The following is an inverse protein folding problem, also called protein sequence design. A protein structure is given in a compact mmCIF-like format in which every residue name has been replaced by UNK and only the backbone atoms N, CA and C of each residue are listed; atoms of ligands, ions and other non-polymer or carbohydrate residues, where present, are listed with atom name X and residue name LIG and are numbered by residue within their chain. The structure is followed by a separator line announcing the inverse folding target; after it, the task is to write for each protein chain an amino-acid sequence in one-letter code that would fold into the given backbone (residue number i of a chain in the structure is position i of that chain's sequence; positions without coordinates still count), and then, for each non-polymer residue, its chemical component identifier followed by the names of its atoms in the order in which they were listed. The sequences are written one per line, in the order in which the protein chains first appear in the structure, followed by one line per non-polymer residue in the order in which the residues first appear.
data_IF_752056502220
#
_entry.id   IF_752056502220
#
_cell.length_a   1.000
_cell.length_b   1.000
_cell.length_c   1.000
_cell.angle_alpha   90.00
_cell.angle_beta   90.00
_cell.angle_gamma   90.00
#
_symmetry.space_group_name_H-M   'P 1'
#
loop_
_entity.id
_entity.type
_entity.pdbx_description
1 polymer ?
#
# COMPACT_ATOMS: atom_id res chain seq x y z
N UNK A 1 -23.81 -39.20 11.63
CA UNK A 1 -23.58 -38.19 12.21
C UNK A 1 -24.38 -36.97 12.35
N UNK A 2 -24.95 -36.07 13.08
CA UNK A 2 -25.86 -35.12 12.81
C UNK A 2 -25.07 -34.09 13.45
N UNK A 3 -24.88 -32.62 12.25
CA UNK A 3 -24.39 -31.61 12.89
C UNK A 3 -25.65 -31.00 13.53
N UNK A 4 -25.06 -30.40 14.67
CA UNK A 4 -26.53 -29.25 15.25
C UNK A 4 -25.66 -27.92 14.55
N UNK A 5 -27.08 -27.03 14.08
CA UNK A 5 -26.34 -25.67 14.25
C UNK A 5 -25.95 -24.68 15.50
N UNK A 6 -25.28 -23.88 15.76
CA UNK A 6 -25.05 -23.61 16.95
C UNK A 6 -25.77 -22.16 16.42
N UNK A 7 -26.20 -21.37 17.34
CA UNK A 7 -27.18 -20.07 16.64
C UNK A 7 -26.31 -18.76 17.26
N UNK A 8 -26.09 -17.73 15.98
CA UNK A 8 -25.52 -16.88 16.35
C UNK A 8 -25.65 -16.05 17.53
N UNK A 9 -24.75 -15.43 18.94
CA UNK A 9 -25.11 -14.53 19.75
C UNK A 9 -24.89 -13.09 19.27
N UNK A 10 -26.34 -12.32 19.93
CA UNK A 10 -26.52 -11.09 19.39
C UNK A 10 -25.47 -10.09 20.25
N UNK A 11 -24.43 -9.35 19.54
CA UNK A 11 -23.81 -8.27 19.82
C UNK A 11 -24.38 -6.72 19.84
N UNK A 12 -25.01 -6.42 20.38
CA UNK A 12 -25.68 -4.87 21.26
C UNK A 12 -24.58 -4.36 21.43
N UNK A 13 -24.36 -3.58 19.79
CA UNK A 13 -23.27 -2.37 19.55
C UNK A 13 -24.20 -0.76 20.10
N UNK A 14 -23.05 -0.41 21.28
CA UNK A 14 -23.51 0.68 21.86
C UNK A 14 -22.78 1.84 21.01
N UNK A 15 -23.63 3.25 20.44
CA UNK A 15 -23.12 3.59 19.79
C UNK A 15 -22.27 5.34 20.86
N UNK A 16 -20.82 5.11 20.00
CA UNK A 16 -20.11 6.11 20.88
C UNK A 16 -20.85 7.37 20.57
N UNK A 17 -20.68 8.47 21.92
CA UNK A 17 -21.12 9.66 21.97
C UNK A 17 -20.53 10.71 21.41
N UNK A 18 -20.94 11.17 20.15
CA UNK A 18 -20.21 12.62 19.01
C UNK A 18 -20.12 13.60 19.92
N UNK A 19 -19.25 14.34 20.56
CA UNK A 19 -18.95 15.17 20.78
C UNK A 19 -18.99 16.31 20.37
N UNK A 20 -20.24 17.28 20.06
CA UNK A 20 -19.99 18.69 19.08
C UNK A 20 -19.00 19.56 19.48
N UNK A 21 -18.27 20.31 18.53
CA UNK A 21 -17.50 21.17 18.55
C UNK A 21 -18.29 22.14 18.34
N UNK A 22 -17.86 23.38 18.48
CA UNK A 22 -18.42 25.00 18.36
C UNK A 22 -17.85 25.45 17.43
N UNK A 23 -18.34 25.90 16.26
CA UNK A 23 -17.81 26.51 15.20
C UNK A 23 -17.27 27.92 15.63
N UNK A 24 -16.23 28.71 15.30
CA UNK A 24 -15.31 29.84 15.38
C UNK A 24 -16.09 30.78 14.56
N UNK A 25 -16.57 31.60 14.54
CA UNK A 25 -16.96 32.58 13.28
C UNK A 25 -15.86 33.09 13.05
N UNK A 26 -15.57 33.48 11.81
CA UNK A 26 -13.95 34.11 11.55
C UNK A 26 -15.29 36.07 11.20
N UNK A 27 -14.69 37.43 11.68
CA UNK A 27 -15.17 38.18 10.98
C UNK A 27 -15.35 38.69 9.39
N UNK A 28 -16.11 38.53 8.71
CA UNK A 28 -16.10 39.32 7.29
C UNK A 28 -15.64 40.44 6.93
N UNK A 29 -14.03 40.66 6.31
CA UNK A 29 -13.48 42.45 5.74
C UNK A 29 -14.19 42.15 4.42
N UNK A 30 -15.04 43.32 4.42
CA UNK A 30 -15.33 43.76 3.11
C UNK A 30 -14.23 45.03 2.55
N UNK A 31 -13.94 44.67 0.98
CA UNK A 31 -13.77 45.60 -0.21
C UNK A 31 -12.71 46.33 0.27
N UNK A 32 -11.97 46.84 -0.88
CA UNK A 32 -12.35 47.66 -2.00
C UNK A 32 -11.85 46.70 -3.45
N UNK A 33 -12.79 47.13 -4.77
CA UNK A 33 -12.35 46.79 -6.13
C UNK A 33 -11.74 47.85 -6.23
N UNK A 34 -10.36 47.88 -7.04
CA UNK A 34 -10.01 48.40 -8.64
C UNK A 34 -9.53 48.38 -9.35
N UNK A 35 -9.80 47.99 -10.21
CA UNK A 35 -8.96 48.00 -12.05
C UNK A 35 -7.87 47.06 -12.60
N UNK A 36 -8.23 46.70 -13.02
CA UNK A 36 -7.46 45.88 -14.39
C UNK A 36 -7.07 46.95 -15.17
N UNK A 37 -5.75 47.05 -15.97
CA UNK A 37 -5.55 46.01 -16.96
C UNK A 37 -4.28 45.66 -17.01
N UNK A 38 -4.11 44.72 -17.77
CA UNK A 38 -2.74 44.26 -18.68
C UNK A 38 -3.20 42.56 -18.55
N UNK A 39 -3.58 42.24 -19.64
CA UNK A 39 -3.77 40.69 -20.27
C UNK A 39 -2.48 40.53 -20.80
N UNK A 40 -1.32 40.94 -20.42
CA UNK A 40 -0.11 40.10 -21.42
C UNK A 40 -0.05 38.36 -21.44
N UNK A 41 -0.69 37.96 -22.61
CA UNK A 41 -1.12 36.58 -22.67
C UNK A 41 0.10 36.35 -22.90
N UNK A 42 0.60 35.73 -22.29
CA UNK A 42 2.06 34.58 -21.97
C UNK A 42 1.34 33.41 -22.57
N UNK A 43 1.22 33.03 -24.43
CA UNK A 43 1.65 31.71 -24.43
C UNK A 43 2.56 31.30 -24.05
N UNK A 44 2.36 30.90 -22.87
CA UNK A 44 3.07 29.22 -22.55
C UNK A 44 2.73 28.41 -23.49
N UNK A 45 3.00 28.10 -24.28
CA UNK A 45 3.21 26.59 -25.61
C UNK A 45 3.49 25.44 -23.85
N UNK A 46 2.33 25.37 -22.62
CA UNK A 46 2.46 23.77 -22.32
C UNK A 46 2.71 22.62 -23.42
N UNK A 47 3.72 22.64 -23.96
CA UNK A 47 3.58 21.34 -24.51
C UNK A 47 3.49 20.07 -23.70
N UNK A 48 2.69 19.16 -24.20
CA UNK A 48 2.11 18.50 -23.33
C UNK A 48 3.41 17.72 -22.70
N UNK A 49 3.08 17.62 -20.76
CA UNK A 49 3.64 17.48 -19.71
C UNK A 49 3.83 15.65 -19.67
N UNK A 50 4.67 15.18 -20.93
CA UNK A 50 4.53 13.76 -20.66
C UNK A 50 5.02 13.64 -19.38
N UNK A 51 4.02 12.85 -18.56
CA UNK A 51 4.44 12.72 -17.27
C UNK A 51 5.36 11.40 -17.17
N UNK A 52 6.27 11.37 -16.86
CA UNK A 52 7.45 10.04 -16.61
C UNK A 52 6.82 8.80 -16.14
N UNK A 53 7.59 7.70 -16.63
CA UNK A 53 7.13 6.43 -15.60
C UNK A 53 7.85 6.53 -14.14
N UNK A 54 6.92 6.94 -13.63
CA UNK A 54 7.64 6.51 -11.85
C UNK A 54 8.06 5.34 -11.63
N UNK A 55 9.48 5.56 -10.82
CA UNK A 55 9.98 4.06 -10.54
C UNK A 55 10.55 4.21 -9.02
N UNK A 56 10.63 3.48 -8.16
CA UNK A 56 11.14 3.49 -6.58
C UNK A 56 12.26 2.69 -6.60
N UNK A 57 12.77 2.64 -6.31
CA UNK A 57 14.04 1.40 -6.27
C UNK A 57 14.26 1.37 -4.67
N UNK A 58 13.80 -0.09 -3.96
CA UNK A 58 14.52 -0.08 -2.45
C UNK A 58 14.80 -1.26 -2.63
N UNK A 59 16.04 -1.10 -1.55
CA UNK A 59 16.83 -2.13 -0.24
C UNK A 59 15.88 -2.47 0.78
N UNK A 60 15.55 -4.04 0.78
CA UNK A 60 14.54 -4.81 1.87
C UNK A 60 15.16 -5.34 2.43
N UNK A 61 15.43 -5.53 3.75
CA UNK A 61 15.81 -7.00 4.83
C UNK A 61 14.65 -7.56 5.45
N UNK A 62 14.41 -8.98 5.34
CA UNK A 62 13.52 -9.48 5.69
C UNK A 62 13.76 -9.41 7.84
N UNK A 63 12.75 -9.21 8.39
CA UNK A 63 12.69 -9.09 9.62
C UNK A 63 12.48 -10.74 10.34
N UNK A 64 12.27 -10.98 11.61
CA UNK A 64 11.88 -11.98 12.47
C UNK A 64 10.59 -12.00 11.91
N UNK A 65 9.65 -13.13 11.67
CA UNK A 65 8.31 -13.55 11.26
C UNK A 65 7.85 -14.68 12.18
N UNK A 66 6.04 -14.67 11.90
CA UNK A 66 5.39 -15.38 13.14
C UNK A 66 5.05 -16.10 11.60
N UNK A 67 4.95 -17.47 11.66
CA UNK A 67 3.55 -18.30 11.04
C UNK A 67 2.53 -18.45 12.53
N UNK A 68 1.45 -18.96 11.58
CA UNK A 68 0.21 -19.38 12.06
C UNK A 68 0.17 -20.76 11.85
N UNK A 69 -0.38 -21.79 13.06
CA UNK A 69 -0.99 -23.06 12.16
C UNK A 69 -1.84 -23.28 12.92
N UNK A 70 -2.98 -23.61 12.22
CA UNK A 70 -3.92 -24.37 13.00
C UNK A 70 -4.31 -25.85 13.34
N UNK A 71 -3.93 -25.85 14.25
CA UNK A 71 -3.93 -27.51 15.18
C UNK A 71 -5.54 -27.66 15.25
N UNK A 72 -5.02 -29.03 15.25
CA UNK A 72 -6.73 -29.49 15.55
C UNK A 72 -7.58 -28.82 16.30
N UNK A 73 -8.88 -29.19 16.13
CA UNK A 73 -10.26 -28.34 17.02
C UNK A 73 -10.36 -27.09 16.75
N UNK A 74 -9.21 -26.12 15.86
CA UNK A 74 -9.69 -25.06 15.57
C UNK A 74 -8.28 -24.22 16.37
N UNK A 75 -7.54 -24.82 17.64
CA UNK A 75 -6.75 -24.32 17.88
C UNK A 75 -5.43 -23.83 17.17
N UNK A 76 -5.20 -22.31 17.03
CA UNK A 76 -4.49 -21.73 16.85
C UNK A 76 -2.68 -21.69 17.30
N UNK A 77 -1.63 -22.01 16.96
CA UNK A 77 -0.33 -21.89 17.33
C UNK A 77 0.15 -20.65 16.54
N UNK A 78 1.11 -20.33 16.93
CA UNK A 78 2.14 -18.68 16.81
C UNK A 78 3.64 -19.47 16.91
N UNK A 79 4.14 -19.35 15.98
CA UNK A 79 5.51 -19.39 15.63
C UNK A 79 7.00 -18.63 15.15
N UNK A 80 7.44 -18.37 15.62
CA UNK A 80 8.72 -17.35 15.58
C UNK A 80 9.38 -18.21 14.52
N UNK A 81 9.84 -17.28 13.40
CA UNK A 81 10.32 -17.62 11.79
C UNK A 81 11.77 -16.73 11.93
N UNK A 82 12.85 -17.33 11.67
CA UNK A 82 14.14 -16.64 11.13
C UNK A 82 13.58 -16.32 9.81
N UNK A 83 14.46 -15.28 9.57
CA UNK A 83 14.62 -14.16 8.34
C UNK A 83 14.90 -16.10 7.00
N UNK A 84 14.25 -16.13 6.41
CA UNK A 84 14.56 -17.09 5.13
C UNK A 84 15.10 -16.26 3.82
N UNK A 85 14.98 -14.90 3.59
CA UNK A 85 16.12 -14.00 2.90
C UNK A 85 17.13 -13.58 3.59
N UNK A 86 18.52 -14.42 4.02
CA UNK A 86 19.27 -13.11 4.88
C UNK A 86 20.00 -12.45 4.14
N UNK A 87 19.95 -12.20 3.16
CA UNK A 87 20.44 -11.40 1.97
C UNK A 87 19.50 -10.27 1.53
N UNK A 88 20.07 -8.74 1.64
CA UNK A 88 19.24 -7.68 1.20
C UNK A 88 18.20 -8.12 -0.07
N UNK A 89 17.13 -7.51 -0.34
CA UNK A 89 16.70 -7.95 -1.83
C UNK A 89 16.44 -6.51 -2.26
N UNK A 90 16.54 -6.61 -3.38
CA UNK A 90 16.47 -5.35 -4.38
C UNK A 90 15.06 -5.70 -4.63
N UNK A 91 14.48 -4.02 -4.76
CA UNK A 91 12.84 -4.43 -4.84
C UNK A 91 13.18 -3.09 -5.95
N UNK A 92 12.27 -2.81 -7.51
CA UNK A 92 12.09 -1.75 -8.02
C UNK A 92 11.08 -2.05 -8.24
N UNK A 93 9.73 -0.72 -8.03
CA UNK A 93 8.32 -0.19 -8.44
C UNK A 93 8.27 0.43 -9.16
N UNK A 94 7.63 0.22 -10.49
CA UNK A 94 7.43 0.93 -11.82
C UNK A 94 5.76 0.83 -11.90
N UNK A 95 5.74 2.61 -12.30
CA UNK A 95 3.99 2.90 -12.52
C UNK A 95 4.36 3.00 -14.41
N UNK A 96 3.98 2.63 -15.27
CA UNK A 96 4.20 3.39 -16.55
C UNK A 96 3.60 4.27 -16.34
N UNK A 97 4.16 5.00 -17.58
CA UNK A 97 3.65 6.52 -17.64
C UNK A 97 2.20 6.53 -18.27
N UNK A 98 1.93 7.25 -18.01
CA UNK A 98 0.20 7.72 -18.52
C UNK A 98 -0.19 7.53 -19.66
N UNK A 99 -0.95 6.82 -20.23
CA UNK A 99 -1.33 6.67 -22.10
C UNK A 99 -2.78 6.93 -22.30
N UNK A 100 -3.52 7.11 -23.14
CA UNK A 100 -5.19 6.79 -23.24
C UNK A 100 -5.59 5.33 -22.76
N UNK A 101 -4.97 4.89 -23.12
CA UNK A 101 -5.12 3.03 -22.69
C UNK A 101 -4.61 2.39 -21.84
N UNK A 102 -3.71 3.03 -21.15
CA UNK A 102 -2.88 2.73 -20.11
C UNK A 102 -4.19 2.99 -18.58
N UNK A 103 -4.23 1.27 -17.77
CA UNK A 103 -5.03 1.43 -16.72
C UNK A 103 -4.12 2.46 -15.68
N UNK A 104 -4.53 3.61 -15.62
CA UNK A 104 -3.35 4.23 -14.33
C UNK A 104 -2.90 3.83 -13.15
N UNK A 105 -3.45 2.69 -12.61
CA UNK A 105 -3.16 2.14 -11.45
C UNK A 105 -2.39 0.91 -10.85
N UNK A 106 -1.97 0.54 -12.99
CA UNK A 106 -0.85 -0.59 -13.37
C UNK A 106 0.29 -0.38 -13.03
N UNK A 107 0.97 -1.57 -12.07
CA UNK A 107 2.68 -1.71 -11.82
C UNK A 107 2.92 -2.73 -12.36
N UNK A 108 4.29 -2.70 -12.16
CA UNK A 108 5.38 -3.70 -12.08
C UNK A 108 6.32 -3.80 -10.80
N UNK A 109 6.49 -4.65 -10.20
CA UNK A 109 7.45 -5.25 -9.28
C UNK A 109 8.27 -6.28 -9.85
N UNK A 110 9.52 -5.38 -9.98
CA UNK A 110 10.76 -6.02 -10.04
C UNK A 110 11.73 -6.09 -9.08
N UNK A 111 12.28 -7.57 -8.08
CA UNK A 111 12.81 -7.53 -7.70
C UNK A 111 14.26 -8.92 -7.80
N UNK A 112 15.31 -9.44 -7.29
CA UNK A 112 16.19 -9.71 -6.70
C UNK A 112 15.81 -11.11 -6.38
N UNK A 113 14.76 -10.83 -5.42
CA UNK A 113 14.03 -12.15 -5.25
C UNK A 113 12.65 -13.18 -5.89
N UNK A 114 12.89 -13.40 -6.78
CA UNK A 114 11.90 -14.18 -7.37
C UNK A 114 10.43 -14.08 -7.54
N UNK A 115 10.32 -15.26 -6.15
CA UNK A 115 8.84 -14.93 -5.65
C UNK A 115 7.70 -13.60 -4.56
N UNK A 116 8.74 -12.26 -5.18
CA UNK A 116 8.42 -10.78 -4.76
C UNK A 116 8.29 -10.31 -6.17
N UNK A 117 8.97 -10.88 -7.43
CA UNK A 117 8.43 -10.12 -8.76
C UNK A 117 6.74 -10.49 -9.35
N UNK A 118 6.43 -9.51 -9.84
CA UNK A 118 5.68 -9.11 -10.29
C UNK A 118 5.09 -8.56 -11.39
N UNK A 119 4.60 -9.42 -12.54
CA UNK A 119 4.54 -7.84 -14.01
C UNK A 119 2.58 -7.29 -14.22
N UNK A 120 2.54 -7.96 -12.93
CA UNK A 120 1.12 -7.38 -12.60
C UNK A 120 0.44 -6.68 -10.97
N UNK A 121 1.12 -5.48 -11.19
CA UNK A 121 0.23 -5.27 -9.79
C UNK A 121 -0.45 -4.02 -9.72
N UNK A 122 -0.75 -3.64 -8.88
CA UNK A 122 -2.02 -2.43 -8.64
C UNK A 122 -0.84 -1.20 -7.65
N UNK A 123 -0.56 0.05 -8.32
CA UNK A 123 -0.47 0.83 -7.18
C UNK A 123 -1.74 1.91 -7.12
N UNK A 124 -1.76 1.57 -5.54
CA UNK A 124 -2.54 2.95 -5.44
C UNK A 124 -2.01 3.95 -4.33
N UNK A 125 -2.00 4.83 -5.52
CA UNK A 125 -1.45 6.26 -5.09
C UNK A 125 -1.14 6.61 -3.68
N UNK A 126 0.07 7.11 -3.48
CA UNK A 126 0.95 7.41 -2.46
C UNK A 126 0.20 6.37 -0.74
N UNK A 127 -0.20 5.42 -1.49
CA UNK A 127 -0.33 4.62 -0.10
C UNK A 127 0.54 3.13 -0.30
N UNK A 128 0.74 2.18 -1.58
CA UNK A 128 0.47 1.36 -1.09
C UNK A 128 1.02 0.37 -3.06
N UNK A 129 1.81 -0.25 -3.22
CA UNK A 129 1.80 -1.18 -4.19
C UNK A 129 1.49 -3.13 -4.05
N UNK A 130 0.59 -3.20 -4.65
CA UNK A 130 0.02 -4.67 -4.18
C UNK A 130 -0.06 -5.40 -5.47
N UNK A 131 0.02 -7.14 -5.20
CA UNK A 131 0.36 -8.10 -6.31
C UNK A 131 -0.04 -9.06 -5.80
N UNK A 132 -0.51 -10.35 -6.95
CA UNK A 132 -0.61 -11.70 -6.67
C UNK A 132 -2.30 -11.69 -5.00
N UNK A 133 -2.90 -10.64 -6.00
CA UNK A 133 -4.39 -10.55 -4.89
C UNK A 133 -4.04 -10.14 -3.40
N UNK A 134 -3.07 -9.60 -3.13
CA UNK A 134 -2.80 -9.04 -2.25
C UNK A 134 -2.24 -9.93 -1.21
N UNK A 135 -1.16 -10.39 -1.46
CA UNK A 135 0.01 -11.47 -0.92
C UNK A 135 0.87 -11.02 -1.02
N UNK A 136 1.38 -9.54 -1.80
CA UNK A 136 2.78 -8.83 -1.79
C UNK A 136 2.24 -7.70 -1.52
N UNK A 137 2.63 -7.23 -0.43
CA UNK A 137 2.31 -5.41 -0.67
C UNK A 137 3.22 -4.68 0.56
N UNK A 138 3.47 -3.76 -0.47
CA UNK A 138 4.58 -2.42 -0.37
C UNK A 138 4.04 -1.35 0.27
N UNK A 139 3.56 -1.14 1.51
CA UNK A 139 3.07 0.24 2.04
C UNK A 139 4.22 1.28 1.90
N UNK A 140 4.29 2.46 0.62
CA UNK A 140 5.10 3.43 0.56
C UNK A 140 4.83 4.93 1.34
N UNK A 141 4.68 4.61 2.93
CA UNK A 141 4.47 5.45 3.35
C UNK A 141 5.66 5.29 4.66
N UNK A 142 5.51 3.94 4.97
CA UNK A 142 6.55 3.02 6.03
C UNK A 142 7.58 2.24 5.12
N UNK A 143 7.66 2.34 4.08
CA UNK A 143 8.28 1.11 3.35
C UNK A 143 8.81 -0.18 3.90
N UNK A 144 7.26 -0.51 4.71
CA UNK A 144 6.69 -2.17 4.87
C UNK A 144 6.67 -2.71 3.82
N UNK A 145 7.68 -3.37 3.41
CA UNK A 145 7.26 -5.10 2.23
C UNK A 145 6.23 -6.48 3.31
N UNK A 146 5.28 -6.46 2.62
CA UNK A 146 4.78 -8.08 3.44
C UNK A 146 4.44 -8.82 2.27
N UNK A 147 4.50 -10.28 3.17
CA UNK A 147 4.22 -11.14 2.09
C UNK A 147 3.08 -12.17 2.89
N UNK A 148 2.04 -12.36 2.80
CA UNK A 148 1.57 -13.59 3.33
C UNK A 148 1.17 -14.61 2.01
N UNK A 149 1.81 -15.83 2.73
CA UNK A 149 1.28 -17.63 1.99
C UNK A 149 0.37 -17.46 2.90
N UNK A 150 -0.23 -18.87 2.16
CA UNK A 150 -1.23 -19.80 2.97
C UNK A 150 -1.17 -21.11 2.39
N UNK A 151 -0.83 -21.78 3.53
CA UNK A 151 -0.59 -23.40 2.62
C UNK A 151 -1.62 -24.19 3.11
N UNK A 152 -1.62 -24.63 2.02
CA UNK A 152 -3.01 -25.61 2.12
C UNK A 152 -2.76 -26.69 2.84
N UNK A 153 -1.76 -26.84 4.01
CA UNK A 153 -1.68 -27.77 4.95
C UNK A 153 -2.59 -27.06 6.67
N UNK A 154 -2.71 -25.90 5.95
CA UNK A 154 -3.66 -25.32 7.59
C UNK A 154 -2.36 -24.51 8.12
N UNK A 155 -1.78 -23.79 7.44
CA UNK A 155 -1.06 -23.07 7.94
C UNK A 155 -1.33 -21.54 6.96
N UNK A 156 -0.63 -20.24 7.92
CA UNK A 156 -0.29 -18.82 6.86
C UNK A 156 0.93 -18.27 7.54
N UNK A 157 1.82 -18.04 7.20
CA UNK A 157 2.98 -17.25 7.12
C UNK A 157 2.72 -16.04 6.57
N UNK A 158 3.52 -14.86 7.49
CA UNK A 158 3.16 -13.61 7.61
C UNK A 158 4.62 -13.38 7.73
N UNK A 159 5.37 -12.65 6.47
CA UNK A 159 7.18 -12.72 5.67
C UNK A 159 6.95 -10.75 6.23
N UNK A 160 7.63 -10.33 6.52
CA UNK A 160 8.14 -8.55 6.99
C UNK A 160 9.01 -8.21 6.34
N UNK A 161 9.14 -7.24 5.70
CA UNK A 161 10.62 -6.87 4.89
C UNK A 161 10.69 -5.24 5.43
N UNK A 162 11.84 -5.01 6.28
CA UNK A 162 11.88 -3.17 6.21
C UNK A 162 12.78 -2.97 4.90
N UNK A 163 12.07 -2.22 4.45
CA UNK A 163 12.57 -1.39 3.32
C UNK A 163 13.28 0.06 3.52
N UNK A 164 14.24 0.47 2.81
CA UNK A 164 15.07 2.03 2.50
C UNK A 164 15.29 2.01 1.11
N UNK A 165 15.11 3.26 0.61
CA UNK A 165 15.33 3.92 -0.95
C UNK A 165 16.80 3.44 -0.99
N UNK A 166 17.21 2.81 -1.95
CA UNK A 166 18.48 2.89 -2.87
C UNK A 166 18.78 4.59 -3.00
N UNK A 167 19.95 4.54 -2.53
CA UNK A 167 20.58 5.58 -2.66
C UNK A 167 20.20 5.89 -4.22
N UNK A 168 20.36 7.52 -4.55
CA UNK A 168 19.85 7.32 -6.23
C UNK A 168 21.07 7.66 -6.83
N UNK A 169 21.41 6.69 -8.22
CA UNK A 169 22.84 6.17 -8.67
C UNK A 169 22.48 7.81 -9.66
N UNK A 170 23.42 8.88 -8.86
CA UNK A 170 23.58 10.32 -9.59
C UNK A 170 24.17 9.55 -10.66
#
# INVERSE_FOLDING_TARGET
MIIQPVAPTDRTIHPARQRHRPARMLPRRRLPAAALPSVLLLMLTAGPVTAAADRLDLICTEQISRQVVFGDQGKVHYEERTPEAPEEVSLTLLRPAPSADADPDAARIESSAPYLASNAATWIADRQVESHSGQVRIDLLTNVLSVADIADSGSASFRRFQCRPAAAQD
#
